data_IF_537392481582
#
_entry.id   IF_537392481582
#
_cell.length_a   1.000
_cell.length_b   1.000
_cell.length_c   1.000
_cell.angle_alpha   90.00
_cell.angle_beta   90.00
_cell.angle_gamma   90.00
#
_symmetry.space_group_name_H-M   'P 1'
#
loop_
_entity.id
_entity.type
_entity.pdbx_description
1 polymer ?
#
# COMPACT_ATOMS: atom_id res chain seq x y z
N UNK A 1 13.08 -12.45 18.30
CA UNK A 1 12.89 -12.30 17.43
C UNK A 1 11.72 -11.65 16.24
N UNK A 2 10.54 -12.53 16.42
CA UNK A 2 9.37 -11.82 15.51
C UNK A 2 8.87 -10.61 16.12
N UNK A 3 9.14 -10.20 17.51
CA UNK A 3 8.48 -8.74 17.81
C UNK A 3 9.73 -8.34 17.60
N UNK A 4 11.57 -8.61 17.27
CA UNK A 4 11.93 -7.26 17.12
C UNK A 4 12.07 -7.21 15.67
N UNK A 5 11.85 -8.28 15.14
CA UNK A 5 11.86 -7.85 13.40
C UNK A 5 10.33 -7.42 12.41
N UNK A 6 9.29 -7.05 13.96
CA UNK A 6 8.50 -6.48 13.45
C UNK A 6 8.58 -4.35 14.05
N UNK A 7 9.33 -4.55 14.76
CA UNK A 7 9.95 -3.43 15.52
C UNK A 7 11.32 -2.97 14.51
N UNK A 8 11.95 -3.88 14.03
CA UNK A 8 12.45 -3.21 12.67
C UNK A 8 11.68 -2.61 11.17
N UNK A 9 11.01 -3.53 11.20
CA UNK A 9 10.14 -3.18 9.97
C UNK A 9 9.31 -2.26 10.42
N UNK A 10 8.77 -1.58 11.49
CA UNK A 10 7.65 -0.01 11.83
C UNK A 10 8.58 0.97 12.04
N UNK A 11 10.28 0.72 12.52
CA UNK A 11 10.43 1.88 12.22
C UNK A 11 11.39 1.86 10.74
N UNK A 12 11.86 1.12 9.87
CA UNK A 12 12.23 1.34 8.52
C UNK A 12 10.71 2.15 7.98
N UNK A 13 9.62 1.44 7.76
CA UNK A 13 8.35 2.23 7.42
C UNK A 13 7.69 3.20 7.20
N UNK A 14 8.64 3.80 8.67
CA UNK A 14 8.44 5.37 9.58
C UNK A 14 9.22 6.12 8.81
N UNK A 15 10.55 5.32 9.03
CA UNK A 15 11.86 6.04 7.93
C UNK A 15 11.31 6.46 6.91
N UNK A 16 11.00 5.29 5.69
CA UNK A 16 11.07 5.56 4.60
C UNK A 16 9.74 6.24 4.47
N UNK A 17 8.56 6.54 4.76
CA UNK A 17 7.41 7.50 4.99
C UNK A 17 8.06 9.12 4.79
N UNK A 18 8.53 9.21 6.20
CA UNK A 18 8.75 10.46 6.34
C UNK A 18 9.92 10.88 5.78
N UNK A 19 10.59 10.16 4.84
CA UNK A 19 11.82 10.56 3.42
C UNK A 19 11.00 10.04 2.18
N UNK A 20 10.33 9.52 2.28
CA UNK A 20 9.09 9.34 0.59
C UNK A 20 10.27 8.71 -0.15
N UNK A 21 10.88 7.38 0.62
CA UNK A 21 11.87 6.49 0.22
C UNK A 21 13.06 6.86 -0.20
N UNK A 22 13.47 8.19 0.05
CA UNK A 22 14.71 8.81 0.36
C UNK A 22 15.08 9.63 -1.31
N UNK A 23 13.47 9.85 -2.10
CA UNK A 23 13.66 10.12 -3.55
C UNK A 23 13.60 11.48 -3.56
N UNK A 24 14.49 12.12 -3.97
CA UNK A 24 15.04 13.72 -4.74
C UNK A 24 13.62 14.39 -5.20
N UNK A 25 13.57 15.54 -4.60
CA UNK A 25 12.14 16.45 -5.10
C UNK A 25 12.14 16.74 -6.40
N UNK A 26 13.15 16.84 -7.71
CA UNK A 26 12.97 16.93 -8.43
C UNK A 26 12.54 15.06 -9.23
N UNK A 27 13.09 14.10 -9.09
CA UNK A 27 12.60 13.12 -9.10
C UNK A 27 11.42 13.11 -9.03
N UNK A 28 11.10 13.41 -7.75
CA UNK A 28 9.24 13.03 -6.90
C UNK A 28 8.31 13.97 -8.03
N UNK A 29 8.74 14.91 -8.22
CA UNK A 29 8.04 16.02 -9.02
C UNK A 29 7.69 15.64 -10.64
N UNK A 30 8.60 14.78 -10.87
CA UNK A 30 8.72 14.27 -12.38
C UNK A 30 7.69 12.82 -12.39
N UNK A 31 8.25 12.34 -11.29
CA UNK A 31 6.82 11.04 -11.25
C UNK A 31 5.44 11.24 -10.73
N UNK A 32 5.50 13.04 -9.89
CA UNK A 32 3.70 12.90 -9.78
C UNK A 32 3.60 13.77 -11.27
N UNK A 33 4.05 14.52 -12.26
CA UNK A 33 3.72 14.85 -13.57
C UNK A 33 2.76 14.40 -14.26
N UNK A 34 2.90 13.26 -14.39
CA UNK A 34 2.50 12.17 -14.89
C UNK A 34 1.00 11.35 -14.78
N UNK A 35 0.74 11.25 -13.28
CA UNK A 35 -0.38 11.22 -13.13
C UNK A 35 -1.64 11.88 -13.36
N UNK A 36 -2.74 11.37 -13.62
CA UNK A 36 -3.83 11.75 -14.35
C UNK A 36 -4.62 10.89 -14.71
N UNK A 37 -5.86 11.39 -15.25
CA UNK A 37 -7.22 10.70 -14.88
C UNK A 37 -7.41 8.86 -16.04
N UNK A 38 -6.16 9.07 -16.83
CA UNK A 38 -6.32 7.83 -17.52
C UNK A 38 -5.80 6.41 -17.08
N UNK A 39 -5.19 6.46 -16.08
CA UNK A 39 -4.52 5.85 -14.82
C UNK A 39 -5.77 5.30 -14.06
N UNK A 40 -6.90 6.31 -14.23
CA UNK A 40 -8.18 5.24 -13.15
C UNK A 40 -9.07 4.04 -13.74
N UNK A 41 -8.35 4.32 -15.08
CA UNK A 41 -9.15 3.22 -16.24
C UNK A 41 -10.90 2.95 -15.73
N UNK A 42 -11.28 1.54 -14.82
CA UNK A 42 -12.32 1.27 -15.10
C UNK A 42 -13.08 2.13 -13.43
N UNK A 43 -12.69 2.49 -13.08
CA UNK A 43 -12.77 3.54 -11.81
C UNK A 43 -13.14 4.97 -11.99
N UNK A 44 -12.63 5.43 -13.32
CA UNK A 44 -13.43 6.74 -13.77
C UNK A 44 -14.18 6.99 -13.27
N UNK A 45 -15.42 6.23 -12.65
CA UNK A 45 -16.87 6.82 -12.44
C UNK A 45 -16.47 6.92 -10.62
N UNK A 46 -15.59 6.71 -9.99
CA UNK A 46 -15.73 7.12 -8.56
C UNK A 46 -14.66 8.66 -8.51
N UNK A 47 -14.75 9.27 -7.36
CA UNK A 47 -14.25 10.31 -7.00
C UNK A 47 -13.03 10.49 -6.52
N UNK A 48 -12.00 11.12 -7.69
CA UNK A 48 -10.50 11.31 -7.20
C UNK A 48 -10.70 12.10 -6.18
N UNK A 49 -9.81 11.07 -4.83
CA UNK A 49 -9.66 12.20 -3.65
C UNK A 49 -7.77 12.30 -3.64
N UNK A 50 -7.51 13.24 -3.12
CA UNK A 50 -6.14 13.36 -2.45
C UNK A 50 -6.40 12.40 -1.17
N UNK A 51 -4.46 11.79 -0.95
CA UNK A 51 -4.69 10.65 0.05
C UNK A 51 -5.17 11.43 1.45
N UNK A 52 -4.86 12.67 1.57
CA UNK A 52 -5.16 13.64 2.92
C UNK A 52 -6.72 13.93 3.30
N UNK A 53 -7.02 14.19 2.66
CA UNK A 53 -8.98 14.11 2.41
C UNK A 53 -9.54 12.39 2.93
N UNK A 54 -9.15 11.50 2.67
CA UNK A 54 -9.50 10.70 3.32
C UNK A 54 -9.58 10.46 4.53
N UNK A 55 -10.79 9.48 5.20
CA UNK A 55 -11.64 9.69 6.59
C UNK A 55 -11.36 8.09 7.06
N UNK A 56 -11.02 8.23 8.82
CA UNK A 56 -10.44 6.77 8.83
C UNK A 56 -11.57 5.66 8.81
N UNK A 57 -11.27 4.52 8.04
CA UNK A 57 -11.60 3.34 7.76
C UNK A 57 -12.44 3.58 6.04
N UNK A 58 -13.53 2.59 5.87
CA UNK A 58 -13.77 2.99 4.24
C UNK A 58 -14.10 4.05 4.18
N UNK A 59 -13.85 4.05 2.95
CA UNK A 59 -14.26 5.87 2.15
C UNK A 59 -14.94 5.41 0.76
N UNK A 60 -15.98 4.95 0.67
CA UNK A 60 -17.11 4.57 -0.24
C UNK A 60 -17.28 5.42 -1.10
N UNK A 61 -17.31 4.89 -2.27
CA UNK A 61 -17.05 5.79 -3.38
C UNK A 61 -16.03 7.23 -3.97
N UNK A 62 -14.88 6.54 -3.50
CA UNK A 62 -13.83 7.58 -3.54
C UNK A 62 -12.76 6.83 -4.25
N UNK A 63 -11.64 7.07 -4.64
CA UNK A 63 -10.58 6.15 -5.36
C UNK A 63 -8.97 7.39 -5.31
N UNK A 64 -8.34 7.23 -4.89
CA UNK A 64 -7.04 7.35 -5.00
C UNK A 64 -5.93 6.69 -5.83
N UNK A 65 -4.96 8.04 -6.20
CA UNK A 65 -3.86 7.67 -7.53
C UNK A 65 -2.61 7.83 -6.91
N UNK A 66 -1.52 7.58 -6.89
CA UNK A 66 -0.22 7.95 -6.91
C UNK A 66 0.69 7.58 -6.99
N UNK A 67 2.07 7.60 -7.39
CA UNK A 67 3.59 6.68 -7.19
C UNK A 67 4.14 6.16 -6.10
N UNK A 68 4.28 5.20 -6.56
CA UNK A 68 4.92 4.12 -5.69
C UNK A 68 6.66 4.60 -5.56
N UNK A 69 7.13 4.96 -4.51
CA UNK A 69 8.25 5.65 -3.78
C UNK A 69 9.36 4.51 -3.09
N UNK A 70 8.72 3.56 -2.19
CA UNK A 70 9.58 2.50 -1.81
C UNK A 70 8.80 1.36 -1.88
N UNK A 71 8.82 -0.10 -1.77
CA UNK A 71 8.85 -1.26 -1.16
C UNK A 71 9.49 -1.68 -0.04
N UNK A 72 8.65 -1.99 1.37
CA UNK A 72 8.74 -3.19 2.15
C UNK A 72 8.36 -4.32 2.39
N UNK A 73 8.71 -5.66 2.61
CA UNK A 73 8.37 -7.19 2.80
C UNK A 73 8.52 -7.27 4.45
N UNK A 74 8.08 -7.74 5.32
CA UNK A 74 7.99 -8.08 6.50
C UNK A 74 8.99 -9.68 6.07
N UNK A 75 9.73 -10.64 6.83
CA UNK A 75 10.41 -11.32 7.02
C UNK A 75 9.07 -12.65 7.18
N UNK A 76 8.20 -12.78 7.29
CA UNK A 76 6.41 -13.49 6.94
C UNK A 76 6.14 -13.03 5.25
N UNK A 77 6.73 -12.52 4.94
CA UNK A 77 6.40 -11.85 3.60
C UNK A 77 4.77 -10.84 3.42
N UNK A 78 3.96 -11.32 4.66
CA UNK A 78 3.21 -10.62 4.47
C UNK A 78 2.80 -9.54 5.49
N UNK A 79 2.34 -8.09 5.52
CA UNK A 79 1.60 -8.05 3.97
C UNK A 79 3.28 -7.31 3.19
N UNK A 80 2.55 -7.38 1.73
CA UNK A 80 3.38 -6.39 0.84
C UNK A 80 3.15 -5.16 1.31
N UNK A 81 4.52 -3.68 1.68
CA UNK A 81 4.13 -3.10 2.05
C UNK A 81 4.64 -2.00 0.58
N UNK A 82 4.65 -0.61 0.29
CA UNK A 82 4.74 0.10 -0.21
C UNK A 82 4.61 1.25 -0.04
N UNK A 83 5.31 2.74 -0.37
CA UNK A 83 4.78 4.15 -0.02
C UNK A 83 4.73 4.39 -1.25
N UNK A 84 3.25 4.72 -1.12
CA UNK A 84 2.33 5.73 -2.18
C UNK A 84 2.67 7.04 -2.04
N UNK A 85 3.01 8.07 -2.85
CA UNK A 85 2.49 9.83 -2.86
C UNK A 85 1.67 10.05 -3.95
N UNK A 86 0.87 10.62 -3.69
CA UNK A 86 -0.10 11.62 -4.60
C UNK A 86 0.24 12.45 -5.03
N UNK A 87 -0.66 13.70 -5.80
CA UNK A 87 0.08 14.49 -6.70
C UNK A 87 -0.06 15.56 -5.73
N UNK A 88 -0.34 15.94 -4.51
CA UNK A 88 0.05 16.90 -3.36
C UNK A 88 0.80 16.40 -2.55
N UNK A 89 1.74 15.29 -2.54
CA UNK A 89 3.11 15.22 -2.48
C UNK A 89 2.45 14.08 -0.80
N UNK A 90 0.95 14.25 -0.71
CA UNK A 90 0.91 13.19 0.98
C UNK A 90 1.27 11.77 0.54
N UNK A 91 2.19 11.08 1.56
CA UNK A 91 2.90 10.06 1.70
C UNK A 91 2.40 8.80 2.55
N UNK A 92 1.35 7.88 2.21
CA UNK A 92 0.87 6.95 2.96
C UNK A 92 1.21 5.79 2.32
N UNK A 93 1.73 4.59 3.99
CA UNK A 93 1.99 3.16 3.63
C UNK A 93 0.66 2.43 3.00
N UNK A 94 1.34 1.64 1.74
CA UNK A 94 -0.56 0.83 1.02
C UNK A 94 -0.12 -0.99 1.57
N UNK A 95 -0.49 -1.42 2.18
CA UNK A 95 -0.24 -2.91 2.95
C UNK A 95 -1.43 -3.50 2.01
N UNK A 96 -0.58 -4.49 1.25
CA UNK A 96 -1.29 -5.77 0.38
C UNK A 96 -1.53 -6.93 0.94
N UNK A 97 -2.36 -7.42 0.94
CA UNK A 97 -2.85 -8.71 1.65
C UNK A 97 -3.04 -9.79 0.43
N UNK A 98 -3.33 -10.94 0.60
CA UNK A 98 -3.57 -11.63 0.07
C UNK A 98 -3.20 -12.04 -1.78
N UNK A 99 -1.97 -11.82 -1.73
CA UNK A 99 -0.87 -11.71 -3.18
C UNK A 99 -0.04 -13.31 -3.13
N UNK A 100 0.00 -13.59 -4.34
CA UNK A 100 1.07 -15.10 -4.47
C UNK A 100 2.50 -13.60 -4.03
N UNK A 101 3.45 -14.77 -4.22
CA UNK A 101 4.61 -14.15 -3.94
C UNK A 101 5.52 -13.74 -4.74
N UNK A 102 5.54 -13.61 -5.99
CA UNK A 102 6.12 -13.47 -7.16
C UNK A 102 5.08 -11.60 -7.35
N UNK A 103 3.70 -11.39 -6.73
CA UNK A 103 3.48 -9.88 -6.78
C UNK A 103 4.01 -8.82 -6.20
N UNK A 104 4.06 -8.01 -6.69
CA UNK A 104 4.95 -6.41 -5.84
C UNK A 104 4.13 -5.56 -7.30
N UNK A 105 4.86 -4.38 -6.94
CA UNK A 105 5.07 -2.97 -7.53
C UNK A 105 6.44 -2.54 -7.68
N UNK A 106 6.96 -1.79 -8.27
CA UNK A 106 8.23 -1.05 -8.81
C UNK A 106 8.03 0.71 -7.93
N UNK A 107 9.22 1.44 -7.77
CA UNK A 107 9.60 2.35 -7.62
C UNK A 107 8.74 3.24 -9.17
N UNK A 108 8.29 4.53 -8.87
CA UNK A 108 7.69 5.09 -10.10
C UNK A 108 6.21 4.65 -10.89
N UNK A 109 5.93 3.01 -10.73
CA UNK A 109 4.73 2.60 -11.09
C UNK A 109 3.20 3.23 -10.28
N UNK A 110 2.57 3.86 -11.07
CA UNK A 110 1.20 4.46 -10.49
C UNK A 110 0.25 3.27 -10.23
N UNK A 111 -0.18 3.92 -9.17
CA UNK A 111 -1.43 2.84 -8.27
C UNK A 111 -2.73 3.70 -7.65
N UNK A 112 -3.69 2.57 -8.57
CA UNK A 112 -5.22 3.35 -8.26
C UNK A 112 -5.68 2.13 -7.18
N UNK A 113 -6.13 2.55 -6.44
CA UNK A 113 -6.96 1.91 -5.73
C UNK A 113 -8.37 2.43 -5.15
N UNK A 114 -9.19 1.90 -5.46
CA UNK A 114 -10.68 2.16 -5.38
C UNK A 114 -11.16 1.98 -3.73
N UNK A 115 -11.99 2.96 -3.18
CA UNK A 115 -12.82 2.98 -2.03
C UNK A 115 -11.68 2.53 -0.70
N UNK A 116 -10.83 3.22 -0.29
CA UNK A 116 -9.74 3.10 0.07
C UNK A 116 -9.85 2.83 1.92
N UNK A 117 -9.40 1.69 2.32
CA UNK A 117 -9.89 1.61 3.91
C UNK A 117 -8.14 2.50 4.70
N UNK A 118 -8.66 3.62 5.03
CA UNK A 118 -7.49 3.85 5.89
C UNK A 118 -7.27 3.33 7.23
N UNK A 119 -6.50 3.51 8.01
CA UNK A 119 -5.96 3.27 9.21
C UNK A 119 -4.62 4.53 9.76
N UNK A 120 -5.08 5.13 10.78
CA UNK A 120 -4.08 5.96 11.66
C UNK A 120 -3.83 4.87 12.97
N UNK A 121 -2.23 4.35 13.28
CA UNK A 121 -1.49 3.92 13.64
C UNK A 121 -0.62 4.80 14.42
N UNK A 122 -1.22 4.84 16.10
CA UNK A 122 -0.63 5.17 17.02
C UNK A 122 0.33 3.61 18.08
N UNK A 123 1.36 3.31 17.86
CA UNK A 123 1.76 2.29 18.23
C UNK A 123 2.90 2.82 19.43
N UNK A 124 2.53 2.54 20.44
CA UNK A 124 3.64 2.83 21.59
C UNK A 124 4.40 0.91 22.03
N UNK A 125 5.74 1.06 21.99
CA UNK A 125 5.98 -0.62 22.49
C UNK A 125 7.84 -0.58 22.71
N UNK A 126 8.25 -0.88 23.89
CA UNK A 126 9.56 -1.08 24.13
C UNK A 126 10.07 0.18 24.45
N UNK A 127 9.60 1.51 24.60
CA UNK A 127 9.71 3.20 24.72
C UNK A 127 10.00 3.70 23.00
N UNK A 128 9.40 2.67 22.41
CA UNK A 128 9.68 3.21 20.61
C UNK A 128 8.00 3.54 20.35
N UNK A 129 8.23 4.64 19.46
CA UNK A 129 6.86 5.25 19.13
C UNK A 129 6.68 4.95 17.78
N UNK A 130 5.62 4.60 16.92
CA UNK A 130 5.71 4.40 15.48
C UNK A 130 3.91 4.94 15.53
N UNK A 131 3.90 6.48 14.58
CA UNK A 131 2.86 6.74 14.26
C UNK A 131 2.96 7.15 12.84
N UNK A 132 2.03 6.65 12.11
CA UNK A 132 1.68 6.13 10.34
C UNK A 132 0.62 6.32 9.89
N UNK A 133 0.28 6.41 8.68
CA UNK A 133 -1.37 5.93 7.94
C UNK A 133 -0.71 4.96 7.14
N UNK A 134 -2.41 4.21 7.37
CA UNK A 134 -1.72 2.81 5.69
C UNK A 134 -3.39 3.13 5.68
N UNK A 135 -2.88 2.45 4.28
CA UNK A 135 -4.35 1.86 3.29
C UNK A 135 -4.53 0.23 3.06
N UNK A 136 -5.18 -0.55 3.73
CA UNK A 136 -5.17 -1.93 4.09
C UNK A 136 -5.92 -2.08 2.28
N UNK A 137 -5.67 -2.76 1.66
CA UNK A 137 -5.79 -3.44 0.77
C UNK A 137 -5.96 -4.95 0.66
N UNK A 138 -6.94 -5.86 0.42
CA UNK A 138 -7.69 -7.33 0.94
C UNK A 138 -6.92 -8.24 -0.18
N UNK A 139 -6.29 -7.53 -1.43
CA UNK A 139 -6.02 -8.28 -2.69
C UNK A 139 -5.78 -7.41 -3.97
N UNK A 140 -4.81 -8.07 -4.47
CA UNK A 140 -3.67 -7.18 -5.49
C UNK A 140 -5.07 -6.70 -6.63
N UNK A 141 -5.81 -7.84 -6.93
CA UNK A 141 -6.93 -7.91 -7.62
C UNK A 141 -7.82 -6.18 -7.73
N UNK A 142 -8.07 -5.81 -6.94
CA UNK A 142 -8.99 -4.30 -6.07
C UNK A 142 -7.94 -3.15 -6.90
N UNK A 143 -6.53 -3.57 -7.21
CA UNK A 143 -5.56 -2.44 -8.00
C UNK A 143 -5.76 -1.78 -9.25
N UNK A 144 -5.33 -1.04 -9.98
CA UNK A 144 -4.62 -0.70 -11.17
C UNK A 144 -3.35 -0.60 -10.90
N UNK A 145 -2.64 -0.94 -11.36
CA UNK A 145 -1.10 -0.72 -11.72
C UNK A 145 -0.71 -0.50 -12.99
N UNK A 146 -0.04 0.93 -13.44
CA UNK A 146 0.18 1.69 -14.49
C UNK A 146 -1.13 1.55 -15.22
N UNK A 147 -2.65 2.06 -14.77
CA UNK A 147 -3.95 1.84 -15.40
C UNK A 147 -4.20 0.71 -15.66
N UNK A 148 -3.44 -0.50 -15.74
CA UNK A 148 -4.09 -1.63 -15.64
C UNK A 148 -4.25 -2.35 -14.29
N UNK A 149 -5.43 -3.38 -14.71
CA UNK A 149 -6.02 -4.37 -14.00
C UNK A 149 -5.35 -5.53 -13.62
N UNK A 150 -4.89 -5.73 -12.21
CA UNK A 150 -4.25 -7.18 -11.58
C UNK A 150 -6.05 -8.35 -11.80
N UNK A 151 -4.63 -9.32 -12.39
CA UNK A 151 -5.40 -10.57 -12.62
C UNK A 151 -5.70 -11.63 -11.83
N UNK A 152 -6.31 -12.20 -11.56
CA UNK A 152 -6.79 -13.65 -10.54
C UNK A 152 -5.69 -14.07 -10.20
N UNK A 153 -4.52 -14.67 -11.08
CA UNK A 153 -3.44 -15.22 -11.01
C UNK A 153 -2.31 -14.37 -9.92
N UNK A 154 -2.33 -13.41 -9.77
CA UNK A 154 -1.84 -12.14 -8.46
C UNK A 154 -2.24 -12.12 -7.40
N UNK A 155 -3.29 -13.12 -7.03
CA UNK A 155 -3.89 -13.53 -5.76
C UNK A 155 -3.69 -14.87 -5.29
N UNK A 156 -3.42 -14.89 -4.02
CA UNK A 156 -3.03 -16.37 -3.60
C UNK A 156 -3.94 -17.02 -3.32
N UNK A 157 -4.02 -18.40 -3.76
CA UNK A 157 -4.81 -19.48 -3.62
C UNK A 157 -5.21 -19.95 -2.56
N UNK A 158 -6.32 -20.49 -2.20
CA UNK A 158 -6.62 -21.10 -0.96
C UNK A 158 -6.12 -21.97 -0.98
N UNK A 159 -5.56 -22.14 0.63
CA UNK A 159 -5.50 -23.92 0.92
C UNK A 159 -6.28 -24.05 1.83
N UNK A 160 -6.89 -25.60 2.04
CA UNK A 160 -7.40 -25.85 3.15
C UNK A 160 -6.25 -27.04 3.66
N UNK A 161 -5.86 -26.95 4.65
CA UNK A 161 -5.13 -27.58 5.84
C UNK A 161 -6.18 -28.29 6.28
N UNK A 162 -6.17 -29.66 6.33
CA UNK A 162 -6.71 -30.78 6.83
C UNK A 162 -6.02 -31.80 7.72
N UNK A 163 -6.53 -31.52 9.19
CA UNK A 163 -5.45 -32.53 10.23
C UNK A 163 -6.35 -33.59 10.66
N UNK A 164 -6.02 -34.48 10.01
CA UNK A 164 -6.82 -36.18 10.54
C UNK A 164 -6.51 -36.22 11.90
N UNK A 165 -7.93 -36.24 12.26
CA UNK A 165 -7.93 -36.80 14.13
C UNK A 165 -7.09 -38.29 14.32
N UNK A 166 -6.24 -38.22 15.03
CA UNK A 166 -6.05 -39.97 15.45
C UNK A 166 -6.77 -39.89 16.32
N UNK A 167 -7.84 -41.30 16.06
CA UNK A 167 -8.20 -42.34 17.27
C UNK A 167 -7.46 -42.54 18.18
#
# INVERSE_FOLDING_TARGET
MREEQLLDYLGRLCGLLNNKGKIRGKRLQNMLSSLGPVLLGHYGGLQLKPLAALQPGKNPGCVVLGRVVFSLMPEERVPFTFGLVDAEGTCYSIMVYNMVESWGVLIADSVTIPEPQLKHHNVQHKGQTFVFQSIRVDSPVQLLVNGKPQGPSTQASATVAYRPQSE
#
